data_IF_311563202176
#
_entry.id   IF_311563202176
#
_cell.length_a   1.000
_cell.length_b   1.000
_cell.length_c   1.000
_cell.angle_alpha   90.00
_cell.angle_beta   90.00
_cell.angle_gamma   90.00
#
_symmetry.space_group_name_H-M   'P 1'
#
loop_
_entity.id
_entity.type
_entity.pdbx_description
1 polymer ?
#
# COMPACT_ATOMS: atom_id res chain seq x y z
N UNK A 1 -29.40 32.87 13.85
CA UNK A 1 -28.14 33.55 13.04
C UNK A 1 -26.55 33.06 13.75
N UNK A 2 -26.10 32.24 12.97
CA UNK A 2 -25.07 31.69 12.69
C UNK A 2 -23.79 32.61 12.51
N UNK A 3 -22.81 32.81 13.49
CA UNK A 3 -21.65 33.50 13.35
C UNK A 3 -20.65 32.59 12.78
N UNK A 4 -19.82 32.63 11.41
CA UNK A 4 -18.64 32.10 11.32
C UNK A 4 -17.45 32.52 11.81
N UNK A 5 -16.45 31.73 12.29
CA UNK A 5 -15.20 32.01 12.70
C UNK A 5 -14.89 30.99 11.86
N UNK A 6 -13.46 31.66 11.09
CA UNK A 6 -12.54 31.37 10.37
C UNK A 6 -11.75 30.73 11.49
N UNK A 7 -10.74 29.71 11.59
CA UNK A 7 -9.65 29.66 11.90
C UNK A 7 -8.67 28.74 10.58
N UNK A 8 -8.09 29.33 9.75
CA UNK A 8 -6.83 28.86 8.99
C UNK A 8 -5.89 28.18 9.71
N UNK A 9 -5.48 26.87 9.13
CA UNK A 9 -4.69 26.05 9.50
C UNK A 9 -4.08 25.60 8.50
N UNK A 10 -2.57 26.08 7.90
CA UNK A 10 -2.16 26.00 6.51
C UNK A 10 -1.20 24.76 6.98
N UNK A 11 -1.95 23.21 6.39
CA UNK A 11 -1.54 22.05 6.20
C UNK A 11 -2.04 21.12 5.58
N UNK A 12 -2.70 21.18 4.75
CA UNK A 12 -3.67 20.45 3.76
C UNK A 12 -2.79 19.56 3.14
N UNK A 13 -2.65 17.67 4.07
CA UNK A 13 -2.17 16.54 3.46
C UNK A 13 -3.36 15.99 2.38
N UNK A 14 -3.13 16.22 0.88
CA UNK A 14 -4.35 15.42 0.42
C UNK A 14 -3.21 14.34 0.19
N UNK A 15 -3.36 12.89 0.88
CA UNK A 15 -3.17 11.59 0.62
C UNK A 15 -4.58 11.12 -0.36
N UNK A 16 -4.00 11.14 -1.61
CA UNK A 16 -4.99 10.85 -2.53
C UNK A 16 -5.51 9.15 -2.73
N UNK A 17 -6.18 8.51 -1.53
CA UNK A 17 -6.47 7.37 -1.39
C UNK A 17 -8.06 7.29 -1.97
N UNK A 18 -8.51 6.85 -3.23
CA UNK A 18 -9.61 6.84 -3.69
C UNK A 18 -10.19 5.97 -2.86
N UNK A 19 -10.51 5.82 -1.31
CA UNK A 19 -11.12 4.33 -0.57
C UNK A 19 -12.16 4.89 -0.06
N UNK A 20 -13.45 5.01 -0.66
CA UNK A 20 -14.83 5.64 0.13
C UNK A 20 -14.90 4.98 1.67
N UNK A 21 -14.53 5.55 2.55
CA UNK A 21 -14.29 5.36 3.99
C UNK A 21 -15.49 5.63 4.52
N UNK A 22 -16.61 4.10 4.80
CA UNK A 22 -17.21 4.49 5.54
C UNK A 22 -17.14 4.94 7.18
N UNK A 23 -17.68 5.12 7.79
CA UNK A 23 -17.31 5.58 9.23
C UNK A 23 -17.00 4.48 9.83
N UNK A 24 -16.21 4.81 10.83
CA UNK A 24 -16.10 3.56 12.37
C UNK A 24 -17.30 3.26 13.32
N UNK A 25 -17.94 2.03 13.24
CA UNK A 25 -18.29 1.66 14.28
C UNK A 25 -17.37 1.04 14.94
N UNK A 26 -17.74 1.30 15.94
CA UNK A 26 -17.10 0.35 17.52
C UNK A 26 -17.53 -0.96 17.08
N UNK A 27 -16.17 -2.25 16.84
CA UNK A 27 -16.42 -3.09 16.31
C UNK A 27 -15.53 -4.56 17.64
N UNK A 28 -16.44 -4.84 18.33
CA UNK A 28 -15.71 -5.75 19.44
C UNK A 28 -14.59 -6.46 19.01
N UNK A 29 -13.48 -7.15 19.86
CA UNK A 29 -12.22 -7.60 19.39
C UNK A 29 -12.69 -9.09 18.73
N UNK A 30 -12.58 -9.17 17.63
CA UNK A 30 -12.54 -10.51 16.89
C UNK A 30 -11.23 -11.26 17.18
N UNK A 31 -12.01 -12.54 18.29
CA UNK A 31 -11.42 -13.10 18.66
C UNK A 31 -10.90 -14.19 17.27
N UNK A 32 -10.16 -14.56 17.33
CA UNK A 32 -9.30 -15.55 16.02
C UNK A 32 -10.00 -17.06 16.50
N UNK A 33 -10.84 -17.60 15.97
CA UNK A 33 -11.21 -19.24 16.51
C UNK A 33 -10.60 -19.66 15.01
N UNK A 34 -10.08 -21.00 15.61
CA UNK A 34 -9.69 -21.77 14.70
C UNK A 34 -10.35 -22.15 13.03
N UNK A 35 -9.81 -22.23 12.16
CA UNK A 35 -10.55 -22.57 10.94
C UNK A 35 -11.52 -23.39 11.17
N UNK A 36 -12.89 -23.35 10.69
CA UNK A 36 -14.00 -24.79 10.58
C UNK A 36 -13.71 -25.31 9.55
N UNK A 37 -14.03 -26.55 9.25
CA UNK A 37 -13.21 -27.09 8.56
C UNK A 37 -14.66 -26.85 7.22
N UNK A 38 -15.56 -26.35 6.76
CA UNK A 38 -16.07 -26.08 5.78
C UNK A 38 -16.55 -24.57 5.38
N UNK A 39 -15.73 -23.93 4.12
CA UNK A 39 -15.85 -22.66 3.86
C UNK A 39 -17.68 -22.09 3.38
N UNK A 40 -18.35 -21.98 4.91
CA UNK A 40 -19.60 -21.23 4.73
C UNK A 40 -19.44 -19.44 4.34
N UNK A 41 -19.13 -19.31 3.24
CA UNK A 41 -18.63 -18.01 2.17
C UNK A 41 -19.86 -16.91 3.06
N UNK A 42 -19.48 -16.63 4.13
CA UNK A 42 -19.63 -14.98 4.59
C UNK A 42 -19.13 -14.08 4.10
N UNK A 43 -19.78 -13.71 3.29
CA UNK A 43 -19.18 -13.03 2.17
C UNK A 43 -18.80 -11.29 3.08
N UNK A 44 -17.82 -11.17 3.76
CA UNK A 44 -16.65 -10.58 4.12
C UNK A 44 -16.46 -9.34 3.25
N UNK A 45 -15.66 -8.32 3.63
CA UNK A 45 -15.71 -6.84 2.31
C UNK A 45 -14.29 -7.09 2.46
N UNK A 46 -13.55 -7.05 1.45
CA UNK A 46 -11.83 -6.89 1.60
C UNK A 46 -11.31 -5.54 2.28
N UNK A 47 -10.52 -6.10 2.81
CA UNK A 47 -10.04 -5.27 3.94
C UNK A 47 -8.38 -4.88 3.29
N UNK A 48 -8.44 -3.50 2.49
CA UNK A 48 -7.22 -3.15 2.27
C UNK A 48 -6.18 -1.89 3.22
N UNK A 49 -5.10 -2.25 4.06
CA UNK A 49 -4.92 -1.16 4.52
C UNK A 49 -3.51 -0.43 3.83
N UNK A 50 -3.11 0.62 3.73
CA UNK A 50 -2.04 1.14 3.14
C UNK A 50 -1.13 2.05 4.58
N UNK A 51 -0.13 1.52 4.81
CA UNK A 51 1.22 1.77 6.00
C UNK A 51 2.20 2.28 5.86
N UNK A 52 2.92 3.29 6.43
CA UNK A 52 4.37 3.74 5.77
C UNK A 52 4.55 3.37 7.56
N UNK A 53 5.10 2.22 7.62
CA UNK A 53 5.92 1.81 8.67
C UNK A 53 6.86 2.51 9.39
N UNK A 54 7.43 3.60 8.84
CA UNK A 54 8.48 4.20 9.55
C UNK A 54 10.10 3.98 9.48
N UNK A 55 10.37 2.74 8.39
CA UNK A 55 11.34 1.83 8.71
C UNK A 55 12.47 2.07 7.91
N UNK A 56 12.68 3.57 7.71
CA UNK A 56 13.67 4.53 7.40
C UNK A 56 15.39 4.12 7.82
N UNK A 57 16.62 3.60 7.16
CA UNK A 57 17.68 3.58 7.76
C UNK A 57 18.22 4.89 8.38
N UNK A 58 17.70 5.87 8.24
CA UNK A 58 18.30 6.95 8.14
C UNK A 58 17.60 8.14 9.92
N UNK A 59 16.05 7.71 9.98
CA UNK A 59 15.73 8.43 10.13
C UNK A 59 14.36 7.22 11.58
N UNK A 60 14.36 5.86 11.28
CA UNK A 60 13.43 5.27 11.71
C UNK A 60 13.79 5.04 13.31
N UNK A 61 15.33 5.43 13.82
CA UNK A 61 15.38 5.35 15.12
C UNK A 61 15.66 4.16 15.50
N UNK A 62 15.99 3.49 16.55
CA UNK A 62 16.63 2.81 17.19
C UNK A 62 15.14 1.06 17.62
N UNK A 63 13.80 1.61 17.66
CA UNK A 63 12.65 0.49 17.55
C UNK A 63 11.93 0.14 16.86
N UNK A 64 12.70 -0.30 15.20
CA UNK A 64 11.76 -0.76 14.11
C UNK A 64 11.64 -1.94 14.24
N UNK A 65 12.05 -2.96 14.86
CA UNK A 65 11.09 -4.17 15.29
C UNK A 65 10.22 -3.89 15.98
N UNK A 66 10.33 -3.65 16.97
CA UNK A 66 9.25 -3.11 17.68
C UNK A 66 8.18 -2.69 16.91
N UNK A 67 8.01 -1.74 16.17
CA UNK A 67 7.40 -1.27 15.26
C UNK A 67 6.77 -1.69 14.59
N UNK A 68 7.74 -2.84 13.86
CA UNK A 68 6.96 -3.93 13.06
C UNK A 68 6.05 -5.20 13.92
N UNK A 69 6.44 -5.44 15.15
CA UNK A 69 5.26 -6.22 16.11
C UNK A 69 4.02 -5.84 15.96
N UNK A 70 4.31 -4.47 16.48
CA UNK A 70 2.56 -3.51 16.86
C UNK A 70 1.99 -3.42 15.96
N UNK A 71 2.66 -3.42 14.19
CA UNK A 71 2.15 -3.23 12.86
C UNK A 71 1.14 -4.34 12.78
N UNK A 72 2.50 -6.12 12.74
CA UNK A 72 1.74 -6.73 13.02
C UNK A 72 0.16 -7.37 13.64
N UNK A 73 0.31 -6.89 14.98
CA UNK A 73 -0.38 -6.95 15.71
C UNK A 73 -2.16 -5.96 15.40
N UNK A 74 -1.41 -5.25 15.07
CA UNK A 74 -2.99 -4.07 14.40
C UNK A 74 -3.48 -4.82 12.88
N UNK A 75 -2.64 -5.57 12.11
CA UNK A 75 -3.09 -6.21 10.87
C UNK A 75 -3.76 -7.85 11.49
N UNK A 76 -3.42 -8.22 12.40
CA UNK A 76 -4.18 -9.24 12.74
C UNK A 76 -5.63 -8.86 13.46
N UNK A 77 -5.23 -7.53 14.16
CA UNK A 77 -6.51 -7.29 15.52
C UNK A 77 -7.49 -6.40 13.74
N UNK A 78 -7.26 -5.95 12.94
CA UNK A 78 -8.26 -5.27 11.62
C UNK A 78 -8.51 -6.70 10.78
N UNK A 79 -7.75 -7.61 10.98
CA UNK A 79 -7.86 -9.16 9.54
C UNK A 79 -7.81 -8.50 8.38
N UNK A 80 -6.77 -7.81 7.93
CA UNK A 80 -6.75 -7.42 6.82
C UNK A 80 -6.48 -8.24 5.62
N UNK A 81 -6.33 -8.06 4.77
CA UNK A 81 -6.03 -8.99 3.30
C UNK A 81 -5.03 -8.51 2.46
N UNK A 82 -5.03 -7.66 2.29
CA UNK A 82 -3.71 -7.10 1.52
C UNK A 82 -3.12 -5.80 2.15
N UNK A 83 -1.70 -5.65 2.27
CA UNK A 83 -1.77 -4.45 3.38
C UNK A 83 -0.04 -4.09 1.97
N UNK A 84 -0.59 -2.58 1.71
CA UNK A 84 0.23 -1.81 0.97
C UNK A 84 1.17 -1.44 1.92
N UNK A 85 2.62 -1.63 1.80
CA UNK A 85 3.53 -0.98 2.83
C UNK A 85 4.49 -0.15 2.16
N UNK A 86 5.06 1.06 2.68
CA UNK A 86 6.00 2.34 2.79
C UNK A 86 7.23 2.12 3.68
N UNK A 87 8.10 3.06 2.84
CA UNK A 87 9.51 2.52 3.56
C UNK A 87 10.05 1.38 4.13
N UNK A 88 9.41 0.16 3.42
CA UNK A 88 10.05 -0.98 3.68
C UNK A 88 11.58 -0.83 2.96
N UNK A 89 12.48 -0.21 3.03
CA UNK A 89 13.40 0.29 2.31
C UNK A 89 14.73 -1.15 2.07
N UNK A 90 15.16 -1.33 1.52
CA UNK A 90 16.42 -2.56 1.21
C UNK A 90 17.90 -0.91 0.68
N UNK A 91 18.87 -1.59 1.18
CA UNK A 91 19.88 -0.05 1.29
C UNK A 91 21.02 -0.94 0.61
N UNK A 92 21.37 -0.57 -1.38
CA UNK A 92 22.44 -1.10 -1.79
C UNK A 92 24.01 -0.28 -1.11
N UNK A 93 25.10 -1.51 -1.50
CA UNK A 93 26.21 -0.87 -1.83
C UNK A 93 26.65 -1.83 -2.43
N UNK A 94 27.13 -1.66 -4.07
CA UNK A 94 27.57 -2.51 -5.08
C UNK A 94 26.92 -4.22 -4.88
N UNK A 95 27.49 -4.83 -4.67
CA UNK A 95 26.65 -6.54 -4.92
C UNK A 95 26.29 -6.47 -3.20
N UNK A 96 26.37 -5.72 -2.91
CA UNK A 96 26.45 -6.08 -1.47
C UNK A 96 24.39 -5.46 -0.83
N UNK A 97 24.08 -6.03 -0.13
CA UNK A 97 22.30 -5.06 0.32
C UNK A 97 22.43 -5.66 1.72
N UNK A 98 21.63 -3.95 2.38
CA UNK A 98 21.25 -4.68 3.90
C UNK A 98 19.96 -4.47 3.40
N UNK A 99 18.91 -5.56 4.11
CA UNK A 99 17.34 -5.96 4.05
C UNK A 99 16.72 -6.68 5.30
N UNK A 100 17.56 -6.95 6.23
CA UNK A 100 17.21 -7.65 7.31
C UNK A 100 15.81 -6.99 7.85
N UNK A 101 15.56 -5.65 7.63
CA UNK A 101 13.86 -5.16 8.23
C UNK A 101 12.60 -6.04 7.52
N UNK A 102 13.30 -5.77 6.14
CA UNK A 102 12.39 -6.38 4.87
C UNK A 102 12.14 -7.93 4.84
N UNK A 103 12.90 -8.42 5.56
CA UNK A 103 13.38 -9.92 4.96
C UNK A 103 12.46 -10.16 6.74
N UNK A 104 12.61 -9.49 7.88
CA UNK A 104 11.67 -9.76 9.29
C UNK A 104 10.37 -9.62 9.00
N UNK A 105 10.12 -8.89 8.62
CA UNK A 105 8.24 -8.40 7.80
C UNK A 105 7.92 -9.12 7.11
N UNK A 106 8.39 -9.94 5.72
CA UNK A 106 8.33 -10.80 5.46
C UNK A 106 7.65 -12.22 6.44
N UNK A 107 8.81 -12.89 7.24
CA UNK A 107 8.64 -13.64 7.72
C UNK A 107 7.12 -13.62 8.75
N UNK A 108 7.03 -12.47 9.57
CA UNK A 108 6.13 -12.06 10.45
C UNK A 108 5.18 -11.85 9.64
N UNK A 109 4.87 -11.35 8.50
CA UNK A 109 3.45 -11.52 7.59
C UNK A 109 3.44 -13.12 7.51
N UNK A 110 4.24 -13.63 6.64
CA UNK A 110 3.32 -14.65 6.55
C UNK A 110 3.03 -15.71 7.34
N UNK A 111 2.86 -15.51 8.66
CA UNK A 111 2.29 -15.87 9.74
C UNK A 111 1.08 -15.49 10.10
N UNK A 112 0.62 -14.50 9.31
CA UNK A 112 -0.68 -13.72 9.21
C UNK A 112 -1.53 -14.62 8.13
N UNK A 113 -0.84 -15.22 6.97
CA UNK A 113 -1.19 -15.52 6.31
C UNK A 113 -1.24 -14.86 4.52
N UNK A 114 -0.32 -13.65 4.94
CA UNK A 114 0.37 -13.07 3.52
C UNK A 114 1.25 -13.96 3.22
N UNK A 115 0.53 -15.03 1.96
CA UNK A 115 1.67 -16.03 1.41
C UNK A 115 1.86 -15.19 -0.11
N UNK A 116 1.79 -14.24 -0.65
CA UNK A 116 2.03 -13.17 -1.74
C UNK A 116 2.79 -12.07 -1.09
N UNK A 117 4.26 -11.94 -1.53
CA UNK A 117 4.43 -10.52 -2.19
C UNK A 117 4.70 -9.89 -2.77
N UNK A 118 5.38 -8.76 -2.82
CA UNK A 118 6.19 -8.11 -4.14
C UNK A 118 7.10 -8.05 -3.40
N UNK A 119 8.54 -7.76 -4.58
CA UNK A 119 9.78 -7.90 -4.23
C UNK A 119 10.48 -6.49 -3.57
N UNK A 120 10.95 -6.23 -2.18
CA UNK A 120 11.32 -4.98 -2.10
C UNK A 120 12.67 -4.84 -2.50
N UNK A 121 13.49 -5.05 -2.98
CA UNK A 121 14.81 -5.19 -4.01
C UNK A 121 14.60 -4.75 -5.40
N UNK A 122 13.36 -4.95 -5.82
CA UNK A 122 13.08 -4.40 -7.47
C UNK A 122 13.66 -2.83 -7.52
N UNK A 123 13.79 -2.18 -6.61
CA UNK A 123 14.21 -0.66 -7.43
C UNK A 123 15.42 -0.31 -6.56
N UNK A 124 16.36 -1.65 -5.72
CA UNK A 124 17.74 -1.09 -5.78
C UNK A 124 18.68 -0.86 -6.46
N UNK A 125 19.29 0.49 -6.36
CA UNK A 125 20.14 1.25 -6.92
C UNK A 125 21.33 0.54 -6.29
N UNK A 126 22.46 0.56 -7.21
CA UNK A 126 23.95 0.02 -6.77
C UNK A 126 24.81 0.74 -5.59
N UNK A 127 24.00 2.13 -5.42
CA UNK A 127 24.57 2.85 -4.10
C UNK A 127 23.51 3.11 -3.58
N UNK A 128 22.85 3.51 -2.58
CA UNK A 128 21.47 3.58 -1.79
C UNK A 128 20.08 2.94 -1.53
N UNK A 129 19.24 3.87 -1.46
CA UNK A 129 17.82 3.49 -0.97
C UNK A 129 16.76 2.71 -2.07
N UNK A 130 16.25 1.69 -2.06
CA UNK A 130 15.63 1.19 -2.45
C UNK A 130 14.25 2.01 -2.58
N UNK A 131 12.62 1.76 -3.38
CA UNK A 131 11.47 2.90 -3.34
C UNK A 131 10.96 2.65 -1.78
N UNK A 132 11.26 1.65 -1.31
CA UNK A 132 10.78 1.22 0.02
C UNK A 132 9.47 0.56 -0.23
N UNK A 133 8.53 0.07 -1.36
CA UNK A 133 7.36 0.14 -1.63
C UNK A 133 7.17 -1.92 -1.45
N UNK A 134 6.58 -1.95 -0.75
CA UNK A 134 5.75 -3.96 -1.17
C UNK A 134 4.53 -3.70 -0.81
N UNK A 135 3.56 -4.67 -1.35
CA UNK A 135 2.55 -5.83 -1.11
C UNK A 135 2.55 -6.91 -0.54
N UNK A 136 2.13 -6.94 0.38
CA UNK A 136 1.66 -7.98 1.07
C UNK A 136 0.21 -8.52 0.93
N UNK A 137 -0.16 -9.58 0.58
CA UNK A 137 -1.53 -10.18 -0.21
C UNK A 137 -1.75 -11.66 0.64
N UNK A 138 -2.96 -12.26 0.80
CA UNK A 138 -3.12 -13.48 0.94
C UNK A 138 -4.12 -14.28 -0.43
N UNK A 139 -3.56 -13.23 -1.29
CA UNK A 139 -4.26 -13.26 -2.32
C UNK A 139 -3.09 -13.28 -3.71
N UNK A 140 -3.12 -13.96 -4.92
CA UNK A 140 -2.51 -14.25 -5.50
C UNK A 140 -1.86 -12.63 -5.77
N UNK A 141 -1.05 -12.46 -6.55
CA UNK A 141 0.15 -11.31 -7.22
C UNK A 141 -0.37 -11.64 -8.38
N UNK A 142 -0.66 -11.40 -9.58
CA UNK A 142 -0.51 -12.08 -10.97
C UNK A 142 0.63 -11.31 -11.53
N UNK A 143 0.70 -9.89 -11.68
CA UNK A 143 1.73 -8.88 -11.95
C UNK A 143 1.67 -7.88 -11.11
N UNK A 144 3.41 -7.65 -11.17
CA UNK A 144 3.74 -6.05 -10.72
C UNK A 144 4.90 -5.68 -11.72
N UNK A 145 4.57 -4.35 -11.36
CA UNK A 145 5.47 -3.40 -12.18
C UNK A 145 6.25 -2.78 -10.99
N UNK A 146 7.21 -2.56 -11.17
CA UNK A 146 7.90 -0.89 -10.25
C UNK A 146 8.39 -0.25 -10.70
N UNK A 147 8.51 0.76 -10.85
CA UNK A 147 8.87 1.97 -11.68
C UNK A 147 9.74 3.04 -10.98
N UNK A 148 10.55 3.97 -11.35
CA UNK A 148 11.28 4.93 -10.55
C UNK A 148 10.77 6.50 -11.10
N UNK A 149 10.05 7.29 -10.30
CA UNK A 149 10.13 8.80 -10.81
C UNK A 149 11.45 9.33 -11.56
N UNK A 150 11.14 10.33 -12.87
CA UNK A 150 12.39 10.77 -13.62
C UNK A 150 12.65 11.81 -12.50
N UNK A 151 12.06 12.76 -11.85
CA UNK A 151 12.52 13.52 -10.72
C UNK A 151 13.04 12.86 -9.35
N UNK A 152 13.67 12.72 -9.14
CA UNK A 152 14.15 12.06 -7.63
C UNK A 152 15.21 12.53 -6.99
N UNK A 153 15.74 12.01 -5.37
CA UNK A 153 17.29 12.30 -5.45
C UNK A 153 18.13 11.12 -6.13
N UNK A 154 19.09 11.32 -6.00
CA UNK A 154 20.43 10.47 -6.57
C UNK A 154 20.36 9.11 -6.06
N UNK A 155 20.47 9.11 -4.53
CA UNK A 155 20.28 8.27 -3.49
C UNK A 155 19.26 7.25 -3.34
N UNK A 156 17.69 7.56 -3.80
CA UNK A 156 17.00 7.33 -3.71
C UNK A 156 16.26 6.85 -4.66
N UNK A 157 15.68 5.54 -5.12
CA UNK A 157 14.55 4.97 -5.88
C UNK A 157 13.29 5.23 -5.76
N UNK A 158 12.92 6.19 -5.32
CA UNK A 158 11.58 6.60 -5.31
C UNK A 158 10.58 6.49 -6.19
N UNK A 159 9.54 6.27 -6.51
CA UNK A 159 9.02 5.88 -7.67
C UNK A 159 7.29 5.33 -7.05
N UNK A 160 6.90 4.55 -8.08
CA UNK A 160 5.61 3.77 -7.59
C UNK A 160 5.52 2.11 -7.82
N UNK A 161 4.58 1.27 -6.96
CA UNK A 161 4.52 0.13 -7.85
C UNK A 161 3.15 -0.34 -7.73
N UNK A 162 2.84 -0.73 -9.36
CA UNK A 162 1.70 -1.28 -9.77
C UNK A 162 1.30 -3.10 -9.46
N UNK A 163 0.32 -2.81 -9.17
CA UNK A 163 -0.02 -4.59 -8.64
C UNK A 163 -1.39 -4.83 -9.05
N UNK A 164 -1.23 -6.09 -9.54
CA UNK A 164 -2.72 -6.66 -9.81
C UNK A 164 -2.67 -8.08 -9.32
N UNK A 165 -4.02 -7.87 -8.29
CA UNK A 165 -4.02 -9.54 -7.08
C UNK A 165 -5.09 -10.00 -7.81
N UNK A 166 -5.16 -10.98 -7.88
CA UNK A 166 -6.38 -12.05 -8.34
C UNK A 166 -7.13 -12.37 -6.71
N UNK A 167 -8.47 -11.93 -7.11
CA UNK A 167 -9.28 -11.88 -5.90
C UNK A 167 -10.46 -13.63 -6.46
N UNK A 168 -10.21 -14.04 -7.33
CA UNK A 168 -10.71 -15.50 -7.50
C UNK A 168 -11.98 -15.09 -8.47
N UNK A 169 -12.81 -16.18 -8.94
CA UNK A 169 -13.95 -16.49 -9.65
C UNK A 169 -15.04 -16.77 -8.44
N UNK A 170 -15.78 -16.17 -7.77
CA UNK A 170 -17.46 -16.46 -7.60
C UNK A 170 -18.00 -17.51 -8.36
N UNK A 171 -18.40 -19.01 -8.25
CA UNK A 171 -19.14 -19.27 -8.85
C UNK A 171 -19.29 -19.53 -10.28
N UNK A 172 -18.06 -19.72 -10.26
CA UNK A 172 -18.08 -19.71 -12.43
C UNK A 172 -18.01 -17.90 -13.05
N UNK A 173 -18.20 -17.32 -12.73
CA UNK A 173 -17.83 -15.87 -12.73
C UNK A 173 -16.79 -15.54 -13.79
N UNK A 174 -16.78 -14.26 -13.96
CA UNK A 174 -15.34 -13.55 -14.65
C UNK A 174 -14.73 -13.28 -13.39
N UNK A 175 -13.26 -13.56 -13.43
CA UNK A 175 -12.52 -13.57 -12.44
C UNK A 175 -12.32 -12.09 -12.14
N UNK A 176 -11.94 -12.10 -10.78
CA UNK A 176 -11.78 -10.68 -10.29
C UNK A 176 -10.98 -9.96 -10.11
N UNK A 177 -10.07 -9.14 -10.37
CA UNK A 177 -8.93 -8.43 -10.18
C UNK A 177 -9.30 -7.28 -9.52
N UNK A 178 -8.16 -7.17 -8.95
CA UNK A 178 -7.85 -5.53 -8.05
C UNK A 178 -6.39 -5.36 -8.13
N UNK A 179 -6.12 -4.02 -8.90
CA UNK A 179 -4.99 -3.22 -9.66
C UNK A 179 -4.83 -2.37 -8.26
N UNK A 180 -3.96 -2.02 -7.82
CA UNK A 180 -3.43 -0.96 -6.98
C UNK A 180 -2.32 -0.19 -6.95
N UNK A 181 -1.74 0.69 -6.67
CA UNK A 181 -1.01 1.99 -7.12
C UNK A 181 -0.16 1.99 -5.52
N UNK A 182 0.89 1.41 -5.30
CA UNK A 182 1.49 1.88 -3.93
C UNK A 182 2.68 2.72 -4.17
N UNK A 183 2.84 4.04 -3.78
CA UNK A 183 3.69 4.99 -3.69
C UNK A 183 3.89 5.65 -2.53
N UNK A 184 5.44 6.42 -2.42
CA UNK A 184 5.93 7.10 -1.67
C UNK A 184 6.29 8.34 -2.20
N UNK A 185 5.93 9.58 -1.92
CA UNK A 185 6.35 10.66 -3.10
C UNK A 185 7.31 11.55 -2.12
N UNK A 186 8.08 12.15 -2.33
CA UNK A 186 9.08 13.07 -1.96
C UNK A 186 8.11 13.94 -0.68
N UNK A 187 8.89 14.38 0.19
CA UNK A 187 8.51 15.17 1.18
C UNK A 187 8.45 17.11 0.68
N UNK A 188 7.32 17.26 1.45
CA UNK A 188 7.09 18.86 1.13
C UNK A 188 8.02 19.87 1.90
N UNK A 189 8.88 19.34 2.75
CA UNK A 189 9.08 20.39 4.12
C UNK A 189 9.98 21.59 3.72
N UNK A 190 10.91 21.27 2.21
CA UNK A 190 11.41 22.29 1.90
C UNK A 190 11.01 22.57 0.16
N UNK A 191 11.03 24.08 0.03
CA UNK A 191 10.80 24.31 -1.13
C UNK A 191 10.94 23.61 -2.63
N UNK A 192 12.22 23.34 -2.55
CA UNK A 192 12.91 22.53 -3.75
C UNK A 192 12.13 21.27 -3.92
N UNK A 193 11.87 20.89 -2.82
CA UNK A 193 11.05 18.82 -2.82
C UNK A 193 9.59 19.34 -3.14
N UNK A 194 8.82 20.35 -3.05
CA UNK A 194 7.39 20.62 -3.14
C UNK A 194 7.23 20.67 -5.06
N UNK A 195 8.02 21.11 -5.77
CA UNK A 195 8.08 21.15 -6.99
C UNK A 195 8.19 19.39 -7.68
N UNK A 196 9.23 18.74 -6.95
CA UNK A 196 9.64 17.45 -7.09
C UNK A 196 8.32 16.44 -7.37
N UNK A 197 7.78 16.79 -5.81
CA UNK A 197 6.17 15.83 -5.32
C UNK A 197 5.08 16.22 -6.34
N UNK A 198 5.30 17.24 -6.52
CA UNK A 198 4.02 18.02 -7.85
C UNK A 198 4.68 16.85 -9.35
N UNK A 199 5.64 17.04 -9.64
CA UNK A 199 5.97 16.11 -10.42
C UNK A 199 5.81 14.78 -10.88
N UNK A 200 6.09 14.22 -9.47
CA UNK A 200 5.59 13.03 -9.17
C UNK A 200 4.07 12.80 -9.05
N UNK A 201 3.55 13.36 -8.52
CA UNK A 201 1.86 13.14 -8.86
C UNK A 201 1.30 13.27 -10.22
N UNK A 202 1.82 14.11 -10.93
CA UNK A 202 1.53 14.56 -12.44
C UNK A 202 1.78 13.16 -13.45
N UNK A 203 3.29 12.21 -12.74
CA UNK A 203 3.48 11.02 -13.37
C UNK A 203 2.93 10.08 -13.12
N UNK A 204 2.37 9.51 -11.66
CA UNK A 204 1.64 8.79 -11.14
C UNK A 204 -0.13 8.82 -11.97
N UNK A 205 -0.23 10.48 -11.47
CA UNK A 205 -1.87 10.39 -12.68
C UNK A 205 -1.94 9.86 -13.82
N UNK A 206 -1.20 10.54 -14.90
CA UNK A 206 -0.92 10.37 -16.10
C UNK A 206 -0.74 8.91 -16.28
N UNK A 207 0.59 7.62 -15.57
CA UNK A 207 -0.11 6.16 -15.07
C UNK A 207 -1.13 5.74 -15.00
N UNK A 208 -1.94 6.38 -13.95
CA UNK A 208 -3.29 5.81 -13.56
C UNK A 208 -4.27 6.33 -14.86
N UNK A 209 -3.97 6.91 -15.20
CA UNK A 209 -4.83 7.11 -16.72
C UNK A 209 -4.67 6.07 -17.59
N UNK A 210 -3.91 5.64 -17.76
CA UNK A 210 -2.99 4.45 -19.15
C UNK A 210 -3.89 2.97 -19.00
N UNK A 211 -4.27 2.80 -17.27
CA UNK A 211 -5.22 1.75 -17.20
C UNK A 211 -6.54 1.42 -17.88
N UNK A 212 -7.16 0.40 -18.15
CA UNK A 212 -8.34 0.41 -18.94
C UNK A 212 -9.16 0.32 -17.96
N UNK A 213 -10.32 1.37 -17.73
CA UNK A 213 -11.21 1.55 -16.74
C UNK A 213 -12.43 -0.29 -16.17
N UNK A 214 -11.82 -1.36 -17.15
CA UNK A 214 -12.04 -2.83 -16.92
C UNK A 214 -11.59 -3.04 -15.56
N UNK A 215 -10.29 -2.62 -15.41
CA UNK A 215 -9.51 -3.18 -14.40
C UNK A 215 -9.48 -2.56 -13.00
N UNK A 216 -10.03 -1.32 -12.76
CA UNK A 216 -10.45 -0.52 -11.74
C UNK A 216 -11.48 -1.23 -11.23
N UNK A 217 -11.68 -1.77 -10.09
CA UNK A 217 -12.76 -2.50 -9.15
C UNK A 217 -13.35 -1.00 -8.43
N UNK A 218 -14.78 -1.02 -9.42
CA UNK A 218 -15.79 0.29 -9.01
C UNK A 218 -16.70 -0.62 -8.43
N UNK A 219 -16.78 -0.80 -7.30
CA UNK A 219 -18.06 -0.94 -6.48
C UNK A 219 -19.61 -0.44 -6.95
N UNK A 220 -20.32 -1.11 -7.61
CA UNK A 220 -21.72 -1.06 -8.06
C UNK A 220 -21.90 0.19 -8.82
N UNK A 221 -22.36 -0.06 -10.17
CA UNK A 221 -23.53 0.65 -11.07
C UNK A 221 -23.81 -0.32 -11.49
N UNK A 222 -24.37 -1.23 -11.38
CA UNK A 222 -25.60 -2.63 -11.99
C UNK A 222 -26.93 -1.43 -12.62
N UNK A 223 -26.61 -1.08 -13.33
CA UNK A 223 -28.18 -0.83 -14.36
C UNK A 223 -28.81 0.27 -13.94
N UNK A 224 -28.69 1.44 -15.45
CA UNK A 224 -29.73 2.46 -15.52
C UNK A 224 -29.42 3.85 -16.55
N UNK A 225 -29.54 2.80 -17.76
CA UNK A 225 -29.43 3.68 -18.80
C UNK A 225 -29.85 2.31 -20.18
N UNK A 226 -31.43 2.48 -19.66
CA UNK A 226 -32.26 1.81 -20.66
C UNK A 226 -32.63 3.29 -21.57
N UNK A 227 -32.37 3.39 -22.39
CA UNK A 227 -33.27 4.56 -23.45
C UNK A 227 -33.25 6.12 -22.49
#
# INVERSE_FOLDING_TARGET
MASRIARTSAAGVATWSLCRLLTPRRREPCCCEPLPSTPTCQKRPLRVMSQNVWNSFFAGGPERKARLMAFREELQRLCVDVVIVQEMFVFGFGPFCLQGDAEDAGQLLLQLGFVHQTSPTATRPFLGQSSGLVVYSKYPIKKEKHETFASRRSVTAKGWLEVVIDLGSPDGAEARELLLFNTHLEHSHHPRWVRVRQDQCRQLTQRAREVPPSRIATPGNRGLYKK
#
